data_IF_548871394805
#
_entry.id   IF_548871394805
#
_cell.length_a   1.000
_cell.length_b   1.000
_cell.length_c   1.000
_cell.angle_alpha   90.00
_cell.angle_beta   90.00
_cell.angle_gamma   90.00
#
_symmetry.space_group_name_H-M   'P 1'
#
loop_
_entity.id
_entity.type
_entity.pdbx_description
1 polymer ?
#
# COMPACT_ATOMS: atom_id res chain seq x y z
N UNK A 1 -14.52 6.96 57.59
CA UNK A 1 -15.28 5.36 56.65
C UNK A 1 -15.06 5.45 55.43
N UNK A 2 -14.71 6.89 54.79
CA UNK A 2 -14.82 6.77 53.27
C UNK A 2 -13.40 6.79 52.93
N UNK A 3 -12.28 7.17 53.95
CA UNK A 3 -10.81 6.63 53.58
C UNK A 3 -10.60 5.24 53.63
N UNK A 4 -11.18 4.47 54.27
CA UNK A 4 -10.85 3.02 53.90
C UNK A 4 -11.68 2.42 53.01
N UNK A 5 -12.39 2.79 51.91
CA UNK A 5 -13.07 2.65 50.53
C UNK A 5 -11.87 2.86 49.47
N UNK A 6 -11.40 3.78 49.60
CA UNK A 6 -10.22 4.18 48.78
C UNK A 6 -9.02 3.29 49.07
N UNK A 7 -8.67 2.22 50.25
CA UNK A 7 -7.57 1.58 49.76
C UNK A 7 -7.80 0.47 49.04
N UNK A 8 -8.74 0.06 49.57
CA UNK A 8 -9.40 -1.01 49.26
C UNK A 8 -9.59 -1.33 47.79
N UNK A 9 -10.20 -0.25 46.61
CA UNK A 9 -10.34 -0.33 45.79
C UNK A 9 -8.42 -0.44 45.07
N UNK A 10 -7.78 -0.33 45.43
CA UNK A 10 -5.94 -0.17 44.94
C UNK A 10 -5.67 -1.54 45.17
N UNK A 11 -6.16 -2.26 46.11
CA UNK A 11 -5.53 -4.08 46.02
C UNK A 11 -6.23 -4.52 45.03
N UNK A 12 -7.34 -4.29 44.03
CA UNK A 12 -7.99 -5.12 42.95
C UNK A 12 -7.27 -4.78 41.45
N UNK A 13 -6.09 -3.65 41.57
CA UNK A 13 -4.92 -3.80 40.12
C UNK A 13 -4.26 -4.73 40.47
N UNK A 14 -4.24 -6.06 40.49
CA UNK A 14 -3.43 -6.98 40.09
C UNK A 14 -3.00 -6.68 38.65
N UNK A 15 -1.45 -6.75 37.86
CA UNK A 15 -1.42 -6.95 36.86
C UNK A 15 -2.35 -7.85 35.95
N UNK A 16 -3.02 -7.61 34.91
CA UNK A 16 -3.91 -8.38 34.10
C UNK A 16 -2.36 -8.87 33.19
N UNK A 17 -2.03 -10.00 33.56
CA UNK A 17 -1.35 -10.99 32.53
C UNK A 17 -2.09 -11.06 31.67
N UNK A 18 -1.59 -10.30 29.97
CA UNK A 18 -2.65 -10.74 29.12
C UNK A 18 -1.49 -12.14 28.26
N UNK A 19 -1.52 -13.36 29.62
CA UNK A 19 -1.14 -14.59 28.94
C UNK A 19 -1.38 -14.89 27.75
N UNK A 20 -0.62 -14.92 26.49
CA UNK A 20 -1.05 -15.07 25.10
C UNK A 20 -0.79 -16.48 25.12
N UNK A 21 -1.76 -17.27 25.71
CA UNK A 21 -1.89 -18.37 25.31
C UNK A 21 -1.91 -19.37 23.84
N UNK A 22 -1.02 -19.82 23.77
CA UNK A 22 -0.65 -19.95 22.04
C UNK A 22 -1.99 -21.54 21.91
N UNK A 23 -3.39 -21.27 21.65
CA UNK A 23 -4.62 -21.97 20.93
C UNK A 23 -4.03 -23.32 20.14
N UNK A 24 -4.42 -24.07 20.90
CA UNK A 24 -4.12 -25.29 19.38
C UNK A 24 -5.22 -25.51 18.50
N UNK A 25 -5.57 -26.34 17.75
CA UNK A 25 -6.70 -25.98 16.22
C UNK A 25 -7.86 -26.56 17.21
N UNK A 26 -7.53 -27.54 18.24
CA UNK A 26 -9.05 -27.89 18.60
C UNK A 26 -9.43 -26.91 20.25
N UNK A 27 -8.65 -25.73 20.05
CA UNK A 27 -9.10 -24.93 20.84
C UNK A 27 -10.14 -23.57 20.17
N UNK A 28 -8.82 -23.35 18.83
CA UNK A 28 -9.17 -22.16 18.14
C UNK A 28 -10.59 -22.69 17.55
N UNK A 29 -11.06 -24.24 17.05
CA UNK A 29 -12.15 -24.41 16.88
C UNK A 29 -13.40 -24.41 17.75
N UNK A 30 -13.24 -24.55 19.00
CA UNK A 30 -14.11 -24.37 20.15
C UNK A 30 -14.57 -22.14 20.47
N UNK A 31 -13.80 -21.48 19.49
CA UNK A 31 -14.12 -20.03 19.51
C UNK A 31 -15.01 -19.51 18.30
N UNK A 32 -16.23 -19.37 19.17
CA UNK A 32 -17.34 -18.92 18.73
C UNK A 32 -16.74 -17.51 17.90
N UNK A 33 -16.26 -16.71 16.78
CA UNK A 33 -16.41 -15.59 16.72
C UNK A 33 -17.32 -14.93 16.03
N UNK A 34 -17.72 -13.52 16.05
CA UNK A 34 -18.97 -13.10 15.83
C UNK A 34 -18.30 -12.95 13.89
N UNK A 35 -20.08 -13.00 13.05
CA UNK A 35 -19.75 -13.07 11.62
C UNK A 35 -18.70 -12.14 11.25
N UNK A 36 -18.66 -12.45 9.70
CA UNK A 36 -17.54 -12.18 9.35
C UNK A 36 -17.38 -10.66 8.55
N UNK A 37 -16.66 -9.88 8.49
CA UNK A 37 -17.00 -8.68 8.27
C UNK A 37 -16.49 -8.36 6.92
N UNK A 38 -16.68 -7.28 6.38
CA UNK A 38 -16.72 -6.39 5.35
C UNK A 38 -15.95 -5.76 5.32
N UNK A 39 -15.12 -5.50 3.94
CA UNK A 39 -14.09 -3.99 3.97
C UNK A 39 -14.40 -3.23 2.97
N UNK A 40 -14.51 -2.07 2.71
CA UNK A 40 -14.89 -1.08 1.88
C UNK A 40 -14.04 0.00 1.53
N UNK A 41 -13.40 0.07 0.79
CA UNK A 41 -11.77 1.32 0.92
C UNK A 41 -12.28 2.25 -0.61
N UNK A 42 -12.22 3.36 -0.04
CA UNK A 42 -12.25 3.92 -1.14
C UNK A 42 -10.98 5.09 -0.64
N UNK A 43 -9.82 5.36 -1.80
CA UNK A 43 -8.68 6.13 -2.15
C UNK A 43 -9.25 6.97 -2.84
N UNK A 44 -8.61 8.28 -2.97
CA UNK A 44 -8.96 9.50 -3.86
C UNK A 44 -7.66 10.44 -3.50
N UNK A 45 -7.18 10.27 -4.56
CA UNK A 45 -6.10 11.16 -4.55
C UNK A 45 -6.02 12.19 -5.60
N UNK A 46 -5.08 13.55 -5.43
CA UNK A 46 -4.78 14.63 -6.10
C UNK A 46 -6.27 15.17 -6.94
N UNK A 47 -7.35 15.06 -6.32
CA UNK A 47 -8.34 14.83 -7.40
C UNK A 47 -9.63 15.92 -6.55
N UNK A 48 -10.35 16.61 -7.25
CA UNK A 48 -11.38 17.16 -7.28
C UNK A 48 -12.61 16.30 -6.87
N UNK A 49 -13.65 17.19 -6.42
CA UNK A 49 -15.35 16.08 -6.60
C UNK A 49 -15.66 15.74 -7.89
N UNK A 50 -15.46 16.09 -8.95
CA UNK A 50 -15.38 16.07 -10.17
C UNK A 50 -14.29 15.34 -10.78
N UNK A 51 -13.57 14.75 -10.27
CA UNK A 51 -12.22 13.66 -11.00
C UNK A 51 -11.64 14.26 -11.77
N UNK A 52 -11.27 15.82 -11.60
CA UNK A 52 -10.35 16.60 -12.10
C UNK A 52 -9.17 16.59 -11.37
N UNK A 53 -7.86 16.74 -12.00
CA UNK A 53 -6.53 17.06 -11.05
C UNK A 53 -6.57 18.45 -10.46
N UNK A 54 -6.49 17.73 -8.93
CA UNK A 54 -6.64 19.24 -8.26
C UNK A 54 -5.89 20.32 -8.45
N UNK A 55 -5.29 21.38 -8.87
CA UNK A 55 -4.45 22.50 -9.12
C UNK A 55 -4.35 23.09 -7.83
N UNK A 56 -5.75 23.11 -7.25
CA UNK A 56 -5.16 24.26 -6.03
C UNK A 56 -4.51 23.35 -4.70
N UNK A 57 -4.86 21.86 -4.57
CA UNK A 57 -3.95 21.41 -3.96
C UNK A 57 -2.79 20.99 -4.54
N UNK A 58 -3.13 20.93 -5.11
CA UNK A 58 -1.27 20.50 -6.58
C UNK A 58 -0.57 21.97 -6.66
N UNK A 59 -0.53 22.72 -6.06
CA UNK A 59 -0.36 24.22 -6.40
C UNK A 59 0.90 24.45 -6.44
N UNK A 60 1.73 23.19 -5.87
CA UNK A 60 3.09 22.75 -6.28
C UNK A 60 3.02 21.41 -6.62
N UNK A 61 3.40 20.71 -7.69
CA UNK A 61 3.16 20.03 -8.33
C UNK A 61 4.42 18.82 -7.75
N UNK A 62 5.03 18.91 -7.77
CA UNK A 62 6.53 18.00 -6.85
C UNK A 62 5.74 17.62 -5.32
N UNK A 63 5.11 18.19 -4.59
CA UNK A 63 4.33 17.19 -3.58
C UNK A 63 2.98 16.35 -3.50
N UNK A 64 2.58 16.66 -5.59
CA UNK A 64 1.53 15.92 -6.02
C UNK A 64 2.21 14.63 -6.94
N UNK A 65 3.62 14.27 -6.39
CA UNK A 65 4.41 12.81 -7.53
C UNK A 65 4.14 11.94 -6.48
N UNK A 66 3.98 11.22 -7.15
CA UNK A 66 4.42 9.21 -5.99
C UNK A 66 5.79 8.91 -6.62
N UNK A 67 7.05 8.99 -5.41
CA UNK A 67 8.08 8.99 -5.76
C UNK A 67 9.12 7.26 -5.06
N UNK A 68 9.35 6.14 -6.05
CA UNK A 68 9.36 5.11 -5.37
C UNK A 68 11.22 4.79 -5.82
N UNK A 69 11.71 4.75 -4.91
CA UNK A 69 13.26 3.86 -4.88
C UNK A 69 13.44 2.55 -4.87
N UNK A 70 13.07 2.02 -5.87
CA UNK A 70 13.43 0.58 -5.88
C UNK A 70 14.50 0.03 -5.88
N UNK A 71 14.95 -0.84 -4.94
CA UNK A 71 15.66 -1.75 -4.52
C UNK A 71 16.63 -1.03 -3.78
N UNK A 72 16.52 0.41 -3.23
CA UNK A 72 17.68 0.90 -2.63
C UNK A 72 18.86 1.36 -3.87
N UNK A 73 18.03 1.64 -4.68
CA UNK A 73 19.12 1.71 -6.15
C UNK A 73 19.68 3.28 -6.21
N UNK A 74 21.07 3.38 -6.09
CA UNK A 74 21.78 4.92 -6.12
C UNK A 74 22.31 4.78 -7.64
N UNK A 75 22.14 6.41 -8.13
CA UNK A 75 23.00 7.06 -9.78
C UNK A 75 24.63 6.63 -9.61
N UNK A 76 25.29 6.03 -11.00
CA UNK A 76 26.39 5.97 -11.33
C UNK A 76 27.24 7.42 -11.39
N UNK A 77 28.10 7.65 -11.54
CA UNK A 77 29.40 8.98 -11.53
C UNK A 77 29.60 8.81 -13.21
N UNK A 78 30.05 9.56 -13.75
CA UNK A 78 30.30 9.79 -15.15
C UNK A 78 31.44 8.34 -15.69
N UNK A 79 31.98 7.61 -14.61
CA UNK A 79 33.08 6.74 -14.66
C UNK A 79 32.31 5.55 -14.59
N UNK A 80 30.92 5.13 -13.57
CA UNK A 80 30.28 4.37 -14.09
C UNK A 80 30.57 3.84 -12.18
N UNK A 81 30.61 4.44 -10.98
CA UNK A 81 31.26 4.34 -9.76
C UNK A 81 30.10 4.49 -8.84
N UNK A 82 28.99 3.65 -7.94
CA UNK A 82 27.94 3.92 -7.23
C UNK A 82 28.41 5.59 -6.79
N UNK A 83 27.23 6.08 -6.54
CA UNK A 83 27.18 7.57 -5.30
C UNK A 83 26.85 7.27 -4.76
N UNK A 84 26.09 8.01 -3.50
CA UNK A 84 25.39 8.21 -2.33
C UNK A 84 24.10 8.81 -2.97
N UNK A 85 23.82 9.03 -4.03
CA UNK A 85 22.75 9.73 -4.73
C UNK A 85 21.45 8.69 -5.22
N UNK A 86 20.52 8.55 -4.49
CA UNK A 86 19.40 7.89 -4.88
C UNK A 86 18.53 8.13 -5.88
N UNK A 87 18.13 7.01 -6.92
CA UNK A 87 17.83 6.88 -8.33
C UNK A 87 15.84 6.39 -8.03
N UNK A 88 15.48 7.92 -8.45
CA UNK A 88 13.49 7.60 -7.91
C UNK A 88 13.13 7.17 -9.21
N UNK A 89 11.86 6.51 -9.22
CA UNK A 89 10.83 6.33 -10.30
C UNK A 89 9.90 6.96 -9.30
N UNK A 90 9.93 8.12 -10.56
CA UNK A 90 8.92 9.48 -9.83
C UNK A 90 7.43 9.68 -10.80
N UNK A 91 6.33 8.91 -10.27
CA UNK A 91 5.22 9.34 -11.23
C UNK A 91 4.56 11.04 -11.03
N UNK A 92 4.35 11.34 -11.81
CA UNK A 92 4.21 12.87 -12.10
C UNK A 92 2.61 13.39 -12.50
N UNK A 93 1.75 14.00 -11.62
CA UNK A 93 0.33 14.31 -11.87
C UNK A 93 -0.40 13.02 -11.22
N UNK A 94 -0.11 12.50 -10.55
CA UNK A 94 -0.87 10.73 -9.93
C UNK A 94 -1.94 11.47 -9.45
N UNK A 95 -3.25 10.53 -9.70
CA UNK A 95 -4.37 11.36 -9.10
C UNK A 95 -5.16 10.15 -9.87
N UNK A 96 -7.06 10.53 -9.07
CA UNK A 96 -7.71 9.44 -9.83
C UNK A 96 -8.24 8.86 -8.10
N UNK A 97 -9.10 7.67 -8.09
CA UNK A 97 -9.90 7.34 -7.35
C UNK A 97 -9.55 5.51 -7.39
N UNK A 98 -9.43 4.84 -6.64
CA UNK A 98 -9.66 3.23 -6.41
C UNK A 98 -10.54 3.21 -5.43
N UNK A 99 -12.23 2.18 -5.84
CA UNK A 99 -12.58 2.21 -4.72
C UNK A 99 -13.05 0.80 -4.75
N UNK A 100 -12.46 0.05 -3.58
CA UNK A 100 -12.66 -1.35 -3.38
C UNK A 100 -13.79 -1.41 -2.94
N UNK A 101 -15.04 -1.59 -3.20
CA UNK A 101 -16.38 -1.96 -2.56
C UNK A 101 -16.75 -2.95 -1.91
N UNK A 102 -16.03 -4.02 -1.99
CA UNK A 102 -16.08 -4.75 -0.93
C UNK A 102 -15.22 -5.97 -1.12
N UNK A 103 -14.47 -6.21 0.21
CA UNK A 103 -13.87 -7.57 0.52
C UNK A 103 -13.86 -8.08 2.08
N UNK A 104 -14.33 -9.33 1.54
CA UNK A 104 -15.22 -9.96 2.79
C UNK A 104 -13.65 -10.43 3.39
N UNK A 105 -13.94 -10.67 5.09
CA UNK A 105 -13.32 -11.25 5.82
C UNK A 105 -14.25 -12.19 6.72
N UNK A 106 -13.81 -13.28 5.96
CA UNK A 106 -14.59 -14.29 6.82
C UNK A 106 -13.63 -15.26 7.79
N UNK A 107 -14.54 -16.21 8.39
CA UNK A 107 -13.41 -17.01 9.31
C UNK A 107 -14.00 -18.32 9.12
N UNK A 108 -13.42 -19.45 8.12
CA UNK A 108 -13.72 -20.95 7.62
C UNK A 108 -13.20 -21.65 8.35
N UNK A 109 -13.93 -23.02 7.92
CA UNK A 109 -12.98 -24.22 8.03
C UNK A 109 -12.04 -24.70 6.77
N UNK A 110 -10.67 -24.99 7.03
CA UNK A 110 -10.34 -25.17 5.74
C UNK A 110 -9.93 -26.81 6.10
N UNK A 111 -10.70 -27.94 4.94
CA UNK A 111 -10.48 -29.14 4.40
C UNK A 111 -9.55 -29.48 4.13
N UNK A 112 -8.72 -30.32 4.51
CA UNK A 112 -7.71 -30.73 3.21
C UNK A 112 -7.18 -32.42 3.51
N UNK A 113 -6.78 -33.29 3.25
CA UNK A 113 -6.36 -34.46 3.66
C UNK A 113 -4.48 -34.25 3.59
N UNK A 114 -4.36 -35.09 4.33
CA UNK A 114 -3.09 -34.62 5.21
C UNK A 114 -2.33 -35.48 4.47
N UNK A 115 -1.03 -35.47 4.04
CA UNK A 115 -0.05 -36.11 3.29
C UNK A 115 0.68 -36.70 4.13
N UNK A 116 1.09 -36.36 5.42
CA UNK A 116 2.28 -36.80 6.39
C UNK A 116 1.89 -37.13 7.81
N UNK A 117 2.37 -37.12 8.65
CA UNK A 117 1.93 -37.64 10.24
C UNK A 117 0.90 -38.53 10.39
N UNK A 118 0.45 -38.98 11.72
CA UNK A 118 -0.79 -39.58 12.24
C UNK A 118 -1.81 -39.62 11.89
N UNK A 119 -1.87 -38.28 11.28
CA UNK A 119 -3.55 -38.29 10.19
C UNK A 119 -3.03 -38.43 8.83
N UNK A 120 -2.06 -38.77 8.35
CA UNK A 120 -1.95 -39.10 6.61
C UNK A 120 -3.00 -39.68 5.84
N UNK A 121 -3.53 -39.59 4.83
CA UNK A 121 -4.50 -40.23 4.18
C UNK A 121 -6.12 -39.80 4.60
N UNK A 122 -5.99 -39.00 5.93
CA UNK A 122 -7.28 -39.14 6.82
C UNK A 122 -7.86 -37.01 5.93
N UNK A 123 -9.22 -36.85 6.36
CA UNK A 123 -9.10 -35.18 6.37
C UNK A 123 -8.99 -34.69 7.38
N UNK A 124 -8.56 -33.16 7.58
CA UNK A 124 -7.93 -32.68 8.82
C UNK A 124 -9.07 -31.09 8.54
N UNK A 125 -9.51 -30.55 9.58
CA UNK A 125 -10.36 -29.21 9.75
C UNK A 125 -9.50 -28.48 10.44
N UNK A 126 -8.93 -27.19 9.73
CA UNK A 126 -8.63 -26.29 9.96
C UNK A 126 -9.03 -25.08 10.43
N UNK A 127 -9.17 -24.23 11.43
CA UNK A 127 -9.85 -22.85 11.33
C UNK A 127 -8.88 -22.25 10.22
N UNK A 128 -9.45 -20.97 9.27
CA UNK A 128 -8.72 -20.44 8.72
C UNK A 128 -8.91 -19.06 8.63
N UNK A 129 -8.73 -18.24 8.03
CA UNK A 129 -8.95 -16.68 7.94
C UNK A 129 -9.26 -16.46 6.06
N UNK A 130 -10.87 -16.30 5.63
CA UNK A 130 -10.97 -16.22 4.25
C UNK A 130 -10.89 -14.48 3.86
N UNK A 131 -9.90 -14.53 3.28
CA UNK A 131 -10.36 -12.86 2.11
C UNK A 131 -11.16 -13.34 1.09
N UNK A 132 -12.48 -12.49 0.60
CA UNK A 132 -13.41 -13.25 -0.63
C UNK A 132 -13.17 -11.53 -1.57
N UNK A 133 -13.59 -11.78 -2.93
CA UNK A 133 -13.47 -10.57 -3.45
C UNK A 133 -14.83 -11.05 -4.54
N UNK A 134 -15.73 -10.96 -4.56
CA UNK A 134 -17.39 -11.16 -5.74
C UNK A 134 -16.88 -9.81 -6.61
N UNK A 135 -17.10 -10.89 -7.62
CA UNK A 135 -17.69 -10.15 -9.50
C UNK A 135 -18.40 -9.19 -9.26
N UNK A 136 -19.39 -9.45 -8.75
CA UNK A 136 -20.45 -8.35 -8.51
C UNK A 136 -20.08 -6.81 -7.57
N UNK A 137 -18.98 -7.25 -7.23
CA UNK A 137 -18.63 -6.05 -5.98
C UNK A 137 -17.10 -5.39 -6.58
N UNK A 138 -16.85 -5.21 -7.66
CA UNK A 138 -15.34 -4.82 -8.45
C UNK A 138 -15.13 -4.15 -7.74
N UNK A 139 -13.57 -3.87 -8.17
CA UNK A 139 -12.59 -2.92 -7.72
C UNK A 139 -13.05 -2.08 -8.94
N UNK A 140 -13.19 -0.58 -8.24
CA UNK A 140 -13.57 0.60 -9.53
C UNK A 140 -12.09 1.30 -8.98
N UNK A 141 -11.94 1.34 -10.65
CA UNK A 141 -10.34 2.32 -10.68
C UNK A 141 -11.49 3.86 -11.72
N UNK A 142 -10.96 4.89 -11.26
CA UNK A 142 -11.87 6.21 -11.95
C UNK A 142 -10.65 7.68 -11.96
N UNK A 143 -10.33 7.19 -13.39
CA UNK A 143 -9.15 8.74 -13.75
C UNK A 143 -8.08 8.06 -13.08
N UNK A 144 -7.63 6.98 -12.81
CA UNK A 144 -6.48 6.24 -11.88
C UNK A 144 -5.49 6.50 -12.50
N UNK A 145 -4.09 6.80 -12.43
CA UNK A 145 -3.12 6.70 -13.15
C UNK A 145 -2.37 8.28 -12.63
N UNK A 146 -1.33 8.50 -13.73
CA UNK A 146 -0.14 9.34 -13.60
C UNK A 146 0.07 10.20 -14.86
N UNK A 147 0.34 11.51 -15.85
CA UNK A 147 0.37 12.23 -16.41
C UNK A 147 1.99 11.76 -17.37
N UNK A 148 3.16 11.80 -16.51
CA UNK A 148 4.11 11.21 -16.83
C UNK A 148 5.18 10.40 -15.46
N UNK A 149 6.27 9.53 -15.92
CA UNK A 149 6.85 9.36 -15.53
C UNK A 149 8.26 8.91 -15.84
N UNK A 150 9.22 9.62 -14.99
CA UNK A 150 10.89 9.63 -15.34
C UNK A 150 11.50 9.05 -14.26
N UNK A 151 12.82 8.89 -14.79
CA UNK A 151 13.71 8.38 -13.71
C UNK A 151 14.42 9.93 -13.14
N UNK A 152 14.43 10.34 -11.48
CA UNK A 152 14.80 11.40 -11.27
C UNK A 152 16.36 10.76 -10.06
N UNK A 153 17.02 11.82 -10.12
CA UNK A 153 18.44 11.36 -8.99
C UNK A 153 18.64 12.58 -8.00
N UNK A 154 18.88 12.14 -6.92
CA UNK A 154 19.00 13.05 -5.68
C UNK A 154 20.51 13.83 -6.49
N UNK A 155 20.07 15.52 -5.70
CA UNK A 155 21.15 15.88 -6.42
C UNK A 155 21.59 16.77 -4.69
N UNK A 156 22.52 15.88 -4.08
CA UNK A 156 22.96 16.24 -2.86
C UNK A 156 22.13 15.55 -1.70
N UNK A 157 22.42 16.33 -0.48
CA UNK A 157 22.44 15.97 1.13
C UNK A 157 20.81 16.52 1.20
N UNK A 158 19.63 16.19 1.98
CA UNK A 158 18.44 16.77 2.41
C UNK A 158 17.35 16.84 1.56
N UNK A 159 16.31 16.78 2.40
CA UNK A 159 15.16 16.35 1.34
C UNK A 159 14.60 17.10 0.23
N UNK A 160 15.15 18.59 0.29
CA UNK A 160 14.74 19.66 -1.17
C UNK A 160 15.82 19.43 -2.20
N UNK A 161 16.94 18.45 -1.70
CA UNK A 161 17.89 17.46 -2.87
C UNK A 161 17.43 16.20 -3.20
N UNK A 162 16.14 15.84 -2.74
CA UNK A 162 15.45 14.05 -3.31
C UNK A 162 15.67 14.63 -4.64
N UNK A 163 15.83 13.63 -5.54
CA UNK A 163 15.46 13.74 -7.04
C UNK A 163 14.10 14.06 -7.38
N UNK A 164 13.13 13.55 -6.50
CA UNK A 164 11.64 13.77 -6.94
C UNK A 164 11.12 15.00 -6.23
N UNK A 165 12.37 16.07 -5.73
CA UNK A 165 11.70 17.21 -5.16
C UNK A 165 12.31 18.36 -5.94
N UNK A 166 13.45 17.87 -6.11
CA UNK A 166 14.58 19.07 -6.93
C UNK A 166 14.32 19.15 -8.30
N UNK A 167 14.23 20.41 -8.55
CA UNK A 167 13.93 21.74 -10.05
C UNK A 167 15.13 20.75 -11.17
N UNK A 168 15.49 19.65 -11.04
CA UNK A 168 17.00 19.80 -11.84
C UNK A 168 16.60 18.93 -12.98
N UNK A 169 16.57 19.80 -14.17
CA UNK A 169 17.43 19.26 -15.03
C UNK A 169 16.51 18.20 -16.46
N UNK A 170 15.76 18.80 -17.00
CA UNK A 170 15.71 18.69 -18.41
C UNK A 170 16.53 19.85 -19.42
N UNK A 171 17.35 19.34 -20.21
CA UNK A 171 18.14 20.26 -21.23
C UNK A 171 19.67 20.61 -20.42
N UNK A 172 20.56 20.42 -20.85
CA UNK A 172 21.72 20.44 -20.44
C UNK A 172 22.71 21.94 -20.87
N UNK A 173 21.29 22.98 -20.26
CA UNK A 173 21.67 23.97 -20.40
C UNK A 173 21.24 25.08 -19.45
N UNK A 174 20.56 24.67 -18.51
CA UNK A 174 19.62 26.60 -17.99
C UNK A 174 19.12 25.73 -16.85
N UNK A 175 19.73 25.71 -15.25
CA UNK A 175 19.36 25.61 -14.12
C UNK A 175 17.64 26.55 -14.27
N UNK A 176 17.52 27.68 -14.84
CA UNK A 176 16.08 28.21 -14.71
C UNK A 176 15.26 27.65 -15.62
N UNK A 177 14.78 26.86 -16.29
CA UNK A 177 14.16 26.09 -17.40
C UNK A 177 12.84 25.62 -16.48
N UNK A 178 13.53 25.23 -15.42
CA UNK A 178 11.65 24.82 -14.24
C UNK A 178 11.81 25.62 -12.87
N UNK A 179 10.61 26.05 -12.97
CA UNK A 179 9.34 25.96 -11.78
C UNK A 179 8.50 25.44 -11.05
N UNK A 180 8.65 25.35 -10.28
CA UNK A 180 7.13 24.70 -9.95
C UNK A 180 6.74 23.54 -10.06
N UNK A 181 7.95 22.32 -10.36
CA UNK A 181 8.27 21.14 -10.84
C UNK A 181 7.51 21.19 -12.32
N UNK A 182 7.44 22.30 -13.49
CA UNK A 182 7.18 22.31 -14.46
C UNK A 182 8.34 23.11 -15.75
N UNK A 183 8.35 23.00 -16.95
CA UNK A 183 9.06 23.85 -17.91
C UNK A 183 8.82 24.66 -17.74
N UNK A 184 9.52 26.10 -17.94
CA UNK A 184 9.25 27.11 -18.34
C UNK A 184 9.32 27.85 -19.51
N UNK A 185 10.63 27.22 -20.12
CA UNK A 185 11.23 27.40 -21.31
C UNK A 185 9.69 27.03 -22.66
N UNK A 186 9.93 27.85 -23.29
CA UNK A 186 8.98 28.02 -24.96
C UNK A 186 9.07 26.74 -25.36
N UNK A 187 8.43 25.84 -25.81
CA UNK A 187 8.95 24.52 -26.43
C UNK A 187 7.67 23.66 -26.10
N UNK A 188 7.80 22.10 -26.72
CA UNK A 188 6.81 21.37 -26.83
C UNK A 188 6.22 20.79 -24.95
N UNK A 189 7.39 21.00 -24.17
CA UNK A 189 7.17 20.85 -22.77
C UNK A 189 6.59 22.27 -21.98
N UNK A 190 6.29 23.06 -22.22
CA UNK A 190 6.11 24.30 -21.74
C UNK A 190 5.05 24.34 -21.05
N UNK A 191 4.92 24.62 -19.58
CA UNK A 191 4.07 24.10 -18.41
C UNK A 191 3.60 23.02 -18.16
N UNK A 192 4.22 21.77 -18.58
CA UNK A 192 4.53 20.33 -18.27
C UNK A 192 5.45 19.72 -17.40
N UNK A 193 5.04 19.04 -16.59
CA UNK A 193 6.30 18.11 -16.38
C UNK A 193 7.22 17.43 -17.10
N UNK A 194 7.94 16.67 -16.97
CA UNK A 194 8.59 16.24 -18.03
C UNK A 194 8.65 14.36 -17.77
N UNK A 195 8.54 13.94 -18.84
CA UNK A 195 8.93 12.32 -18.68
C UNK A 195 8.63 11.78 -19.71
N UNK A 196 8.90 10.29 -19.78
CA UNK A 196 8.68 9.18 -21.16
C UNK A 196 7.36 8.30 -21.10
N UNK A 197 6.23 8.58 -20.47
CA UNK A 197 5.17 7.47 -20.44
C UNK A 197 4.23 8.37 -19.20
N UNK A 198 3.31 8.02 -19.86
CA UNK A 198 1.30 8.23 -19.12
C UNK A 198 0.89 7.30 -18.52
N UNK A 199 -0.05 7.08 -18.19
CA UNK A 199 -0.74 6.17 -17.99
C UNK A 199 -1.89 6.77 -17.46
N UNK A 200 -3.24 6.56 -17.76
CA UNK A 200 -4.81 6.88 -17.14
C UNK A 200 -5.63 5.94 -17.25
N UNK A 201 -6.31 5.08 -15.98
CA UNK A 201 -7.40 4.06 -16.20
C UNK A 201 -8.54 4.19 -15.66
N UNK A 202 -9.21 3.95 -16.25
CA UNK A 202 -11.04 3.95 -16.14
C UNK A 202 -11.24 2.79 -16.21
N UNK A 203 -11.74 1.74 -15.04
CA UNK A 203 -12.60 0.66 -15.93
C UNK A 203 -12.94 -0.30 -13.89
N UNK A 204 -13.32 -0.97 -14.24
CA UNK A 204 -13.85 -1.90 -13.20
C UNK A 204 -12.96 -3.99 -13.37
N UNK A 205 -12.54 -3.44 -12.30
CA UNK A 205 -11.44 -4.74 -11.93
C UNK A 205 -12.56 -6.08 -11.55
N UNK A 206 -13.42 -7.01 -12.32
CA UNK A 206 -14.44 -7.93 -11.44
C UNK A 206 -13.29 -9.20 -10.45
N UNK A 207 -12.95 -9.28 -9.46
CA UNK A 207 -12.43 -10.47 -8.73
C UNK A 207 -13.49 -11.57 -8.85
N UNK A 208 -12.76 -13.02 -9.04
CA UNK A 208 -13.83 -14.11 -8.25
C UNK A 208 -12.42 -14.75 -7.53
N UNK A 209 -12.38 -15.04 -6.43
CA UNK A 209 -11.42 -15.12 -5.63
C UNK A 209 -11.42 -15.35 -4.27
N UNK A 210 -10.64 -16.33 -3.32
CA UNK A 210 -10.81 -16.26 -1.92
C UNK A 210 -9.28 -16.92 -1.58
N UNK A 211 -8.84 -16.27 -1.21
CA UNK A 211 -7.58 -16.52 -0.15
C UNK A 211 -8.08 -16.51 1.16
N UNK A 212 -7.46 -17.80 1.30
CA UNK A 212 -7.16 -18.27 3.09
C UNK A 212 -6.11 -18.21 3.12
N UNK A 213 -5.73 -17.93 4.76
CA UNK A 213 -4.55 -17.87 5.56
C UNK A 213 -4.78 -18.78 6.58
N UNK A 214 -4.08 -19.70 6.97
CA UNK A 214 -3.88 -20.82 8.18
C UNK A 214 -2.83 -21.04 9.02
N UNK A 215 -2.64 -21.74 9.98
CA UNK A 215 -1.92 -22.19 10.51
C UNK A 215 -0.84 -23.15 9.55
N UNK A 216 0.19 -23.24 9.34
CA UNK A 216 0.84 -24.15 8.85
C UNK A 216 1.64 -25.15 9.30
N UNK A 217 1.34 -26.37 9.04
CA UNK A 217 1.87 -27.67 9.86
C UNK A 217 2.63 -28.45 9.06
N UNK A 218 3.62 -29.78 9.33
CA UNK A 218 4.18 -30.78 8.22
C UNK A 218 2.84 -31.47 8.13
N UNK A 219 1.85 -31.71 7.91
CA UNK A 219 0.83 -32.35 7.20
C UNK A 219 -0.31 -31.71 6.20
N UNK A 220 0.17 -30.55 5.73
CA UNK A 220 -0.45 -29.87 4.79
C UNK A 220 0.19 -29.83 3.76
N UNK A 221 -0.13 -30.42 2.46
CA UNK A 221 0.83 -30.56 0.99
C UNK A 221 1.28 -29.32 0.83
N UNK A 222 1.06 -28.45 1.34
CA UNK A 222 1.93 -26.92 0.87
C UNK A 222 2.44 -26.00 1.82
N UNK A 223 1.97 -26.67 2.96
CA UNK A 223 3.62 -26.34 3.94
C UNK A 223 4.72 -27.52 3.42
#
# INVERSE_FOLDING_TARGET
MQKILLSLAVLISLPSYAALEQLNNTELQKVEGQAGADISLKVTLNQTATGQFDSTLCSDLRYCRLAINLNNRFANDQNGNVTTNRQWLVFKGIQGTINIQKLGLDGVDLKYTADSGTNSGKEVIKPAIQMGAKYDSPILFRNFGFDTMSIETDNGTGDDKAGYLANTSGGSANVNSYSNGVYTVSGYDNGREVGFTGMKLTGNLALNGKVMIFSCDSTHPRC
#
